data_IF_849818347740
#
_entry.id   IF_849818347740
#
_cell.length_a   1.000
_cell.length_b   1.000
_cell.length_c   1.000
_cell.angle_alpha   90.00
_cell.angle_beta   90.00
_cell.angle_gamma   90.00
#
_symmetry.space_group_name_H-M   'P 1'
#
loop_
_entity.id
_entity.type
_entity.pdbx_description
1 polymer ?
#
# COMPACT_ATOMS: atom_id res chain seq x y z
N UNK A 1 -3.05 4.40 -9.77
CA UNK A 1 -3.22 3.14 -8.58
C UNK A 1 -2.03 3.58 -7.86
N UNK A 2 -2.17 3.24 -6.51
CA UNK A 2 -1.12 3.24 -5.61
C UNK A 2 -0.23 2.12 -5.97
N UNK A 3 1.22 2.72 -6.66
CA UNK A 3 2.28 1.55 -7.18
C UNK A 3 3.46 2.37 -6.49
N UNK A 4 3.39 3.06 -5.49
CA UNK A 4 4.35 3.48 -4.91
C UNK A 4 4.50 4.03 -3.82
N UNK A 5 5.52 3.93 -2.51
CA UNK A 5 5.13 4.37 -1.28
C UNK A 5 6.04 5.06 -0.84
N UNK A 6 6.41 5.77 -0.06
CA UNK A 6 7.40 6.75 0.82
C UNK A 6 7.27 5.83 2.24
N UNK A 7 8.65 4.58 2.29
CA UNK A 7 8.24 4.28 3.89
C UNK A 7 9.70 4.03 4.65
N UNK A 8 9.82 5.68 4.87
CA UNK A 8 11.42 6.42 4.84
C UNK A 8 10.35 6.20 6.61
N UNK A 9 11.40 5.64 7.54
CA UNK A 9 11.30 5.94 9.01
C UNK A 9 10.44 4.70 9.20
N UNK A 10 10.13 3.57 9.03
CA UNK A 10 9.51 2.47 9.31
C UNK A 10 9.40 2.26 10.80
N UNK A 11 10.67 2.30 11.56
CA UNK A 11 10.72 1.89 13.00
C UNK A 11 9.60 2.84 13.28
N UNK A 12 9.74 4.22 13.42
CA UNK A 12 9.23 5.10 13.93
C UNK A 12 7.78 5.26 13.24
N UNK A 13 7.19 4.88 12.35
CA UNK A 13 5.96 4.50 11.96
C UNK A 13 5.12 3.40 13.09
N UNK A 14 6.10 2.63 12.87
CA UNK A 14 5.49 1.43 13.93
C UNK A 14 5.89 1.69 15.12
N UNK A 15 6.30 2.59 16.25
CA UNK A 15 6.01 3.41 17.13
C UNK A 15 4.80 3.71 17.58
N UNK A 16 4.09 3.96 16.80
CA UNK A 16 2.10 4.56 16.41
C UNK A 16 1.07 3.77 17.30
N UNK A 17 1.70 2.57 17.54
CA UNK A 17 1.07 1.53 18.03
C UNK A 17 0.76 1.13 19.39
N UNK A 18 0.32 1.79 20.13
CA UNK A 18 0.50 1.76 21.99
C UNK A 18 -0.39 0.88 21.91
N UNK A 19 -1.26 0.01 21.36
CA UNK A 19 -2.25 -0.77 21.53
C UNK A 19 -1.94 -2.05 22.21
N UNK A 20 -0.71 -2.28 21.90
CA UNK A 20 -0.19 -3.88 21.82
C UNK A 20 1.07 -3.41 23.06
N UNK A 21 0.96 -4.64 24.10
CA UNK A 21 2.46 -4.35 24.74
C UNK A 21 3.52 -4.67 24.24
N UNK A 22 3.83 -5.47 23.20
CA UNK A 22 4.54 -5.60 22.39
C UNK A 22 4.82 -6.14 21.01
N UNK A 23 5.10 -5.10 20.17
CA UNK A 23 4.98 -5.85 18.67
C UNK A 23 6.70 -6.28 18.57
N UNK A 24 6.24 -7.93 17.65
CA UNK A 24 6.81 -8.59 17.29
C UNK A 24 7.47 -7.62 15.91
N UNK A 25 8.59 -6.96 16.34
CA UNK A 25 9.20 -7.02 14.91
C UNK A 25 10.30 -7.56 13.81
N UNK A 26 9.72 -8.39 13.15
CA UNK A 26 10.58 -9.71 12.29
C UNK A 26 11.08 -8.73 11.02
N UNK A 27 10.48 -7.80 10.79
CA UNK A 27 11.25 -6.68 9.50
C UNK A 27 12.85 -6.83 9.77
N UNK A 28 13.31 -6.90 8.55
CA UNK A 28 14.61 -6.44 7.79
C UNK A 28 14.50 -5.41 6.88
N UNK A 29 13.27 -5.05 6.64
CA UNK A 29 13.40 -4.02 5.17
C UNK A 29 13.76 -2.59 5.80
N UNK A 30 14.66 -2.07 5.01
CA UNK A 30 15.76 -0.60 5.40
C UNK A 30 14.66 0.05 4.70
N UNK A 31 14.40 1.46 5.19
CA UNK A 31 13.68 2.48 5.40
C UNK A 31 14.17 3.08 4.04
N UNK A 32 12.99 3.21 2.99
CA UNK A 32 12.92 3.84 2.06
C UNK A 32 12.33 4.75 1.20
N UNK A 33 12.83 6.04 0.64
CA UNK A 33 11.57 7.15 -0.29
C UNK A 33 10.74 6.47 -1.58
N UNK A 34 11.35 5.26 -1.68
CA UNK A 34 10.94 4.59 -3.06
C UNK A 34 10.42 3.29 -3.22
N UNK A 35 9.55 3.16 -2.40
CA UNK A 35 9.24 1.85 -2.38
C UNK A 35 8.27 1.43 -3.77
N UNK A 36 8.51 0.36 -4.13
CA UNK A 36 7.99 -0.15 -5.67
C UNK A 36 7.39 -1.60 -5.38
N UNK A 37 6.08 -1.90 -6.18
CA UNK A 37 5.37 -2.91 -6.29
C UNK A 37 7.09 -4.38 -6.59
N UNK A 38 7.07 -5.39 -6.51
CA UNK A 38 7.85 -6.35 -6.39
C UNK A 38 8.76 -6.54 -5.28
N UNK A 39 9.07 -5.75 -4.21
CA UNK A 39 9.74 -5.60 -3.33
C UNK A 39 9.19 -6.66 -2.13
N UNK A 40 10.02 -6.64 -1.23
CA UNK A 40 9.67 -7.34 0.11
C UNK A 40 9.61 -6.09 1.07
N UNK A 41 8.46 -6.18 1.80
CA UNK A 41 8.11 -4.89 3.04
C UNK A 41 7.16 -5.18 4.01
N UNK A 42 7.68 -4.24 5.44
CA UNK A 42 6.76 -4.73 6.24
C UNK A 42 5.25 -5.09 6.45
N UNK A 43 4.55 -5.46 6.71
CA UNK A 43 2.79 -6.04 6.63
C UNK A 43 2.98 -6.31 8.27
N UNK A 44 2.03 -5.38 8.99
CA UNK A 44 1.90 -5.58 10.36
C UNK A 44 0.19 -6.31 10.25
N UNK A 45 0.19 -7.48 10.69
CA UNK A 45 -0.69 -8.65 10.54
C UNK A 45 -0.52 -9.39 12.43
N UNK A 46 -2.12 -9.81 12.79
CA UNK A 46 -2.09 -10.37 14.23
C UNK A 46 -2.04 -12.05 13.76
N UNK A 47 -0.71 -12.64 14.43
CA UNK A 47 -0.33 -13.66 14.95
C UNK A 47 -0.49 -14.18 16.49
N UNK A 48 -0.83 -15.15 16.83
CA UNK A 48 -1.36 -15.84 18.07
C UNK A 48 -1.04 -15.06 18.96
N UNK A 49 -2.47 -13.82 18.51
CA UNK A 49 -3.39 -12.79 19.70
C UNK A 49 -2.02 -11.62 19.69
N UNK A 50 -0.45 -11.61 18.79
CA UNK A 50 0.16 -10.54 19.01
C UNK A 50 0.49 -9.80 17.52
N UNK A 51 0.82 -8.36 17.80
CA UNK A 51 0.91 -7.69 16.75
C UNK A 51 2.97 -7.89 16.19
N UNK A 52 2.21 -8.50 15.05
CA UNK A 52 3.72 -9.00 14.44
C UNK A 52 3.95 -8.13 13.11
N UNK A 53 5.36 -7.49 12.74
CA UNK A 53 5.88 -7.07 11.32
C UNK A 53 6.58 -8.32 10.42
N UNK A 54 6.21 -8.27 9.17
CA UNK A 54 6.50 -9.62 8.43
C UNK A 54 7.25 -8.49 7.25
N UNK A 55 8.10 -9.11 6.66
CA UNK A 55 8.49 -8.69 4.92
C UNK A 55 7.80 -9.66 3.92
N UNK A 56 6.89 -9.06 3.33
CA UNK A 56 6.19 -9.93 2.36
C UNK A 56 6.51 -9.06 0.91
N UNK A 57 6.19 -9.91 0.20
CA UNK A 57 6.32 -9.34 -1.21
C UNK A 57 5.25 -8.82 -2.00
N UNK A 58 5.84 -7.43 -1.80
CA UNK A 58 4.13 -6.05 -2.68
C UNK A 58 3.91 -6.94 -4.01
N UNK A 59 3.03 -7.74 -4.30
CA UNK A 59 2.05 -8.44 -5.45
C UNK A 59 1.45 -9.58 -5.28
N UNK A 60 0.26 -10.03 -5.19
CA UNK A 60 -0.16 -10.77 -5.17
C UNK A 60 -0.94 -11.52 -6.35
N UNK A 61 -0.73 -13.02 -6.51
CA UNK A 61 -1.37 -14.47 -7.07
C UNK A 61 -1.32 -15.71 -6.62
N UNK A 62 -2.34 -15.79 -6.45
CA UNK A 62 -3.00 -17.35 -5.90
C UNK A 62 -2.12 -18.23 -7.19
N UNK A 63 -1.95 -19.54 -6.15
CA UNK A 63 -1.64 -20.78 -7.02
C UNK A 63 -2.29 -20.85 -7.71
N UNK A 64 -3.39 -21.18 -7.94
CA UNK A 64 -4.58 -21.14 -8.82
C UNK A 64 -4.77 -20.14 -9.74
N UNK A 65 -4.99 -19.57 -9.99
CA UNK A 65 -4.79 -17.88 -10.42
C UNK A 65 -3.21 -18.06 -11.56
N UNK A 66 -2.47 -18.53 -10.86
CA UNK A 66 -0.74 -18.49 -11.89
C UNK A 66 -1.37 -20.13 -12.99
N UNK A 67 -1.60 -20.84 -12.29
CA UNK A 67 -1.72 -22.20 -13.53
C UNK A 67 -2.57 -22.03 -13.63
N UNK A 68 -4.04 -21.36 -13.90
CA UNK A 68 -4.80 -21.27 -14.67
C UNK A 68 -4.62 -21.12 -15.82
N UNK A 69 -4.57 -21.72 -17.17
CA UNK A 69 -4.44 -22.00 -18.93
C UNK A 69 -5.79 -21.03 -18.92
N UNK A 70 -5.33 -19.97 -19.20
CA UNK A 70 -7.26 -19.08 -19.79
C UNK A 70 -7.61 -19.39 -21.36
N UNK A 71 -8.99 -19.74 -21.60
CA UNK A 71 -9.54 -20.37 -22.48
C UNK A 71 -10.29 -18.24 -23.40
N UNK A 72 -9.89 -18.50 -24.06
CA UNK A 72 -10.14 -17.57 -24.98
C UNK A 72 -11.49 -17.16 -24.76
N UNK A 73 -12.21 -16.02 -24.62
CA UNK A 73 -11.24 -14.38 -24.77
C UNK A 73 -10.94 -14.12 -23.24
N UNK A 74 -10.88 -15.24 -22.16
CA UNK A 74 -10.23 -14.89 -21.26
C UNK A 74 -8.86 -14.75 -21.33
N UNK A 75 -8.48 -13.67 -20.57
CA UNK A 75 -6.43 -13.15 -20.21
C UNK A 75 -6.58 -13.80 -19.16
N UNK A 76 -5.04 -14.40 -18.94
CA UNK A 76 -4.36 -15.18 -17.27
C UNK A 76 -4.23 -13.74 -16.65
N UNK A 77 -5.10 -14.19 -15.23
CA UNK A 77 -4.76 -13.68 -13.89
C UNK A 77 -3.66 -12.82 -13.93
N UNK A 78 -2.94 -11.63 -13.92
CA UNK A 78 -1.89 -11.47 -13.57
C UNK A 78 -1.74 -11.20 -11.79
N UNK A 79 -0.30 -11.17 -11.80
CA UNK A 79 -0.01 -10.84 -10.23
C UNK A 79 -0.76 -9.12 -10.28
N UNK A 80 -1.01 -8.78 -8.79
CA UNK A 80 -1.80 -7.69 -8.82
C UNK A 80 -1.35 -6.88 -7.28
N UNK A 81 -0.55 -5.79 -7.38
CA UNK A 81 -0.24 -4.87 -5.96
C UNK A 81 -1.14 -4.11 -5.39
N UNK A 82 -2.14 -4.26 -5.91
CA UNK A 82 -3.41 -3.41 -5.65
C UNK A 82 -5.28 -4.37 -5.23
N UNK A 83 -5.61 -4.56 -4.51
CA UNK A 83 -7.20 -4.88 -4.36
C UNK A 83 -8.07 -4.03 -4.04
N UNK A 84 -8.97 -4.05 -5.51
CA UNK A 84 -10.01 -2.89 -5.05
C UNK A 84 -11.08 -3.39 -4.23
N UNK A 85 -11.31 -2.19 -3.43
CA UNK A 85 -12.36 -2.21 -2.07
C UNK A 85 -13.57 -2.85 -2.64
N UNK A 86 -13.89 -2.74 -3.51
CA UNK A 86 -15.35 -3.07 -4.47
C UNK A 86 -15.20 -4.44 -5.04
N UNK A 87 -13.95 -5.32 -4.67
CA UNK A 87 -13.95 -6.67 -5.02
C UNK A 87 -13.69 -7.58 -4.11
N UNK A 88 -13.32 -7.42 -2.69
CA UNK A 88 -13.03 -7.64 -1.74
C UNK A 88 -13.89 -8.65 -1.27
N UNK A 89 -15.23 -8.85 -1.25
CA UNK A 89 -16.03 -9.90 -1.25
C UNK A 89 -15.63 -11.02 -2.28
N UNK A 90 -15.14 -10.65 -3.17
CA UNK A 90 -14.87 -11.23 -4.32
C UNK A 90 -14.57 -12.99 -4.06
N UNK A 91 -14.44 -13.72 -5.14
CA UNK A 91 -13.57 -15.06 -4.71
C UNK A 91 -12.39 -15.17 -4.78
N UNK A 92 -11.86 -14.39 -5.15
CA UNK A 92 -10.31 -14.14 -5.07
C UNK A 92 -9.86 -13.29 -4.06
N UNK A 93 -10.49 -12.39 -3.61
CA UNK A 93 -10.13 -11.77 -2.40
C UNK A 93 -10.40 -12.15 -0.75
N UNK A 94 -11.51 -12.47 -0.64
CA UNK A 94 -12.20 -12.74 -0.10
C UNK A 94 -11.79 -14.26 1.07
N UNK A 95 -10.63 -14.63 0.58
CA UNK A 95 -9.81 -16.12 1.70
C UNK A 95 -8.39 -15.18 2.24
N UNK A 96 -7.93 -14.02 1.55
CA UNK A 96 -7.28 -13.56 2.00
C UNK A 96 -7.79 -12.43 3.25
N UNK A 97 -9.12 -12.02 2.84
CA UNK A 97 -9.59 -10.96 4.01
C UNK A 97 -10.18 -11.80 4.70
N UNK A 98 -10.66 -12.60 5.10
CA UNK A 98 -10.74 -13.55 6.39
C UNK A 98 -9.76 -13.78 6.78
N UNK A 99 -8.62 -13.66 6.61
CA UNK A 99 -7.18 -14.85 7.34
C UNK A 99 -6.21 -13.56 6.95
N UNK A 100 -5.95 -13.07 5.94
CA UNK A 100 -4.60 -12.60 5.90
C UNK A 100 -4.94 -10.70 5.65
N UNK A 101 -6.32 -10.40 6.71
CA UNK A 101 -5.38 -8.84 7.02
C UNK A 101 -4.39 -8.51 7.11
N UNK A 102 -4.01 -7.12 6.73
CA UNK A 102 -2.60 -6.96 7.65
C UNK A 102 -2.43 -5.41 6.90
N UNK A 103 -1.67 -4.30 7.71
CA UNK A 103 -1.70 -2.74 7.79
C UNK A 103 -0.37 -2.35 7.03
N UNK A 104 0.18 -1.95 5.80
CA UNK A 104 1.09 -0.99 5.83
C UNK A 104 1.16 -0.07 5.82
N UNK A 105 2.35 0.61 6.78
CA UNK A 105 2.96 1.93 7.12
C UNK A 105 3.70 2.53 6.26
N UNK A 106 3.15 4.01 6.06
CA UNK A 106 3.81 4.69 5.06
C UNK A 106 3.57 6.15 5.49
N UNK A 107 4.73 7.04 5.33
CA UNK A 107 5.03 8.10 5.54
C UNK A 107 4.28 9.14 4.21
N UNK A 108 4.04 8.40 3.37
CA UNK A 108 3.15 8.71 2.08
C UNK A 108 3.11 8.14 1.05
N UNK A 109 2.72 8.52 0.42
CA UNK A 109 2.43 7.31 -1.17
C UNK A 109 2.94 8.20 -2.69
N UNK A 110 3.22 7.91 -3.56
CA UNK A 110 3.09 8.97 -4.97
C UNK A 110 2.28 8.36 -5.94
N UNK A 111 1.92 9.69 -6.63
CA UNK A 111 0.70 9.53 -7.98
C UNK A 111 1.33 10.14 -9.22
N UNK A 112 1.06 10.14 -9.99
CA UNK A 112 1.29 11.05 -11.57
C UNK A 112 0.49 11.56 -12.04
N UNK A 113 0.63 12.57 -12.81
CA UNK A 113 0.09 13.23 -12.97
C UNK A 113 0.38 13.83 -14.69
N UNK A 114 0.12 13.97 -15.97
CA UNK A 114 1.14 14.65 -17.16
C UNK A 114 0.72 13.14 -18.50
N UNK A 115 1.33 13.34 -19.21
CA UNK A 115 1.67 12.19 -20.26
C UNK A 115 2.99 11.31 -19.79
N UNK A 116 2.55 9.99 -20.54
CA UNK A 116 3.49 9.16 -19.85
C UNK A 116 4.61 9.17 -19.80
N UNK A 117 5.60 9.93 -20.91
CA UNK A 117 6.78 10.50 -21.16
C UNK A 117 7.49 11.72 -20.26
N UNK A 118 6.69 12.46 -19.63
CA UNK A 118 6.72 13.67 -18.83
C UNK A 118 5.76 13.39 -17.58
N UNK A 119 5.55 12.58 -16.81
CA UNK A 119 4.86 12.37 -15.56
C UNK A 119 5.59 12.85 -14.67
N UNK A 120 5.09 13.91 -13.70
CA UNK A 120 5.14 14.87 -12.80
C UNK A 120 4.54 13.95 -11.63
N UNK A 121 5.79 13.14 -10.22
CA UNK A 121 5.09 12.74 -9.41
C UNK A 121 4.71 13.72 -8.50
N UNK A 122 3.99 13.27 -7.77
CA UNK A 122 3.38 13.85 -6.83
C UNK A 122 3.62 13.53 -5.53
N UNK A 123 4.08 13.42 -4.00
CA UNK A 123 3.79 12.83 -3.05
C UNK A 123 2.61 13.19 -2.29
N UNK A 124 2.03 12.59 -1.74
CA UNK A 124 0.73 12.37 -0.91
C UNK A 124 0.92 12.23 0.56
N UNK A 125 0.64 12.59 1.35
CA UNK A 125 0.91 12.80 2.95
C UNK A 125 -0.20 13.42 3.98
N UNK A 126 -0.28 12.99 4.94
CA UNK A 126 -1.01 13.47 5.84
C UNK A 126 -0.52 15.14 6.33
N UNK A 127 -1.05 16.04 6.70
CA UNK A 127 -0.66 17.61 6.72
C UNK A 127 -0.62 17.62 8.08
N UNK A 128 -0.68 16.58 9.39
CA UNK A 128 -0.01 16.26 10.94
C UNK A 128 1.32 15.58 10.26
N UNK A 129 1.72 15.52 9.07
CA UNK A 129 2.89 13.92 9.45
C UNK A 129 2.79 12.88 10.16
N UNK A 130 1.70 12.48 10.67
CA UNK A 130 1.56 11.46 11.53
C UNK A 130 1.92 10.41 9.98
N UNK A 131 1.99 9.14 9.99
CA UNK A 131 1.62 7.78 9.60
C UNK A 131 0.45 7.64 8.95
N UNK A 132 0.82 6.69 7.97
CA UNK A 132 -0.31 6.14 7.26
C UNK A 132 -0.60 4.82 7.52
N UNK A 133 -1.69 3.86 7.57
CA UNK A 133 -2.19 3.35 7.75
C UNK A 133 -2.98 2.59 6.84
N UNK A 134 -2.51 2.54 5.77
CA UNK A 134 -2.81 1.33 4.67
C UNK A 134 -3.51 -0.18 4.73
N UNK A 135 -4.84 -0.28 4.49
CA UNK A 135 -5.67 -1.53 4.59
C UNK A 135 -4.71 -2.33 3.72
N UNK A 136 -3.94 -4.12 4.10
CA UNK A 136 -3.96 -4.56 2.86
C UNK A 136 -4.20 -5.90 3.01
N UNK A 137 -4.21 -6.50 2.16
CA UNK A 137 -4.72 -8.28 1.89
C UNK A 137 -3.24 -9.35 1.86
N UNK A 138 -3.18 -10.09 2.39
CA UNK A 138 -2.04 -11.16 2.15
C UNK A 138 -1.93 -12.51 2.38
N UNK A 139 -1.30 -13.20 1.65
CA UNK A 139 -1.11 -14.50 2.39
C UNK A 139 0.11 -14.49 2.80
N UNK A 140 0.39 -14.75 4.39
CA UNK A 140 1.52 -14.61 5.35
C UNK A 140 1.74 -16.55 5.44
N UNK A 141 1.22 -17.05 4.36
CA UNK A 141 2.16 -18.61 4.32
C UNK A 141 3.44 -18.31 3.56
N UNK A 142 4.26 -19.60 3.78
CA UNK A 142 5.06 -19.41 2.35
C UNK A 142 4.97 -19.51 1.20
N UNK A 143 5.80 -19.38 0.36
CA UNK A 143 5.17 -19.65 -0.91
C UNK A 143 6.12 -20.99 -1.48
N UNK A 144 5.64 -21.46 -2.38
CA UNK A 144 6.39 -22.92 -2.79
C UNK A 144 6.75 -22.64 -3.92
N UNK A 145 6.38 -21.72 -4.68
CA UNK A 145 6.63 -22.02 -6.50
C UNK A 145 7.62 -20.40 -6.65
N UNK A 146 6.47 -19.34 -6.57
CA UNK A 146 6.43 -17.94 -6.57
C UNK A 146 6.46 -16.78 -5.68
N UNK A 147 7.20 -15.92 -5.33
CA UNK A 147 7.40 -15.29 -4.18
C UNK A 147 5.83 -14.25 -3.92
N UNK A 148 4.93 -14.30 -5.56
CA UNK A 148 3.87 -13.02 -4.69
C UNK A 148 2.79 -15.22 -4.63
N UNK A 149 2.91 -15.99 -4.36
CA UNK A 149 2.10 -16.75 -3.42
C UNK A 149 1.91 -16.06 -2.04
N UNK A 150 3.45 -15.68 -1.38
CA UNK A 150 3.08 -15.20 -0.17
C UNK A 150 3.60 -13.87 -0.17
N UNK A 151 2.52 -12.91 -1.16
CA UNK A 151 2.40 -11.78 -1.08
C UNK A 151 1.14 -10.31 -0.51
N UNK A 152 1.69 -9.55 -0.63
CA UNK A 152 0.59 -8.88 -0.39
C UNK A 152 -0.49 -7.76 -1.58
N UNK A 153 -1.53 -7.13 -1.37
CA UNK A 153 -2.04 -6.05 -1.87
C UNK A 153 -2.80 -5.34 -1.01
N UNK A 154 -2.14 -3.99 -1.92
CA UNK A 154 -2.90 -2.82 -0.59
C UNK A 154 -4.14 -2.40 -1.04
N UNK A 155 -5.12 -2.43 -0.37
CA UNK A 155 -6.97 -2.17 -0.60
C UNK A 155 -6.85 -0.74 -1.09
N UNK A 156 -7.32 -0.78 -2.23
CA UNK A 156 -7.62 1.13 -2.80
C UNK A 156 -9.28 1.08 -2.69
N UNK A 157 -9.45 2.57 -2.85
CA UNK A 157 -10.74 3.10 -3.32
C UNK A 157 -10.44 4.37 -4.36
N UNK A 158 -12.02 4.45 -5.53
CA UNK A 158 -11.94 5.76 -5.98
C UNK A 158 -11.53 7.07 -4.79
N UNK A 159 -11.00 8.15 -6.17
CA UNK A 159 -10.96 9.05 -5.15
C UNK A 159 -12.09 10.11 -5.08
N UNK A 160 -12.11 10.14 -3.47
CA UNK A 160 -13.55 10.98 -3.35
C UNK A 160 -13.31 12.43 -4.25
N UNK A 161 -14.11 13.25 -4.30
CA UNK A 161 -13.90 14.78 -4.86
C UNK A 161 -12.53 15.37 -3.99
N UNK A 162 -12.06 16.27 -4.86
CA UNK A 162 -10.74 17.32 -4.19
C UNK A 162 -9.15 16.36 -4.40
N UNK A 163 -9.20 15.02 -4.01
CA UNK A 163 -7.86 14.48 -4.59
C UNK A 163 -8.19 14.17 -6.21
N UNK A 164 -8.94 14.64 -6.93
CA UNK A 164 -9.29 13.68 -8.57
C UNK A 164 -8.23 14.50 -9.14
N UNK A 165 -7.55 15.32 -9.43
CA UNK A 165 -6.79 15.56 -10.30
C UNK A 165 -5.21 15.24 -10.96
N UNK A 166 -4.85 14.27 -9.46
CA UNK A 166 -3.84 13.54 -9.06
C UNK A 166 -3.74 12.13 -9.90
N UNK A 167 -5.03 11.19 -9.39
CA UNK A 167 -5.56 9.71 -10.25
C UNK A 167 -7.35 9.25 -9.95
N UNK A 168 -7.86 8.66 -10.48
CA UNK A 168 -8.97 7.88 -10.32
C UNK A 168 -8.99 6.81 -8.92
N UNK A 169 -8.12 6.48 -8.22
CA UNK A 169 -7.93 5.74 -7.45
C UNK A 169 -6.84 6.15 -6.11
N UNK A 170 -7.10 5.86 -4.88
CA UNK A 170 -5.99 6.13 -3.80
C UNK A 170 -5.48 4.53 -2.74
N UNK A 171 -5.44 5.18 -1.81
CA UNK A 171 -5.21 3.39 -1.11
C UNK A 171 -6.17 3.69 -0.21
N UNK A 172 -6.67 2.50 0.25
CA UNK A 172 -7.33 2.86 1.80
C UNK A 172 -6.50 3.26 3.24
N UNK A 173 -6.22 4.49 3.43
CA UNK A 173 -5.98 5.16 4.68
C UNK A 173 -6.81 5.11 5.29
N UNK A 174 -6.39 4.77 6.77
CA UNK A 174 -7.28 4.59 8.06
C UNK A 174 -6.26 5.26 8.87
N UNK A 175 -7.54 5.35 10.62
CA UNK A 175 -6.61 6.16 11.33
C UNK A 175 -6.04 4.78 12.03
N UNK A 176 -5.27 4.85 13.51
CA UNK A 176 -4.98 3.53 14.10
C UNK A 176 -5.65 2.54 14.73
N UNK A 177 -7.05 3.48 15.22
CA UNK A 177 -8.42 2.90 15.72
C UNK A 177 -8.84 1.90 14.58
N UNK A 178 -8.93 1.99 13.44
CA UNK A 178 -9.61 1.61 12.51
C UNK A 178 -9.02 0.52 11.86
N UNK A 179 -7.20 1.03 11.98
CA UNK A 179 -6.23 0.07 11.44
C UNK A 179 -6.44 -1.45 12.78
N UNK A 180 -6.46 -1.01 13.83
CA UNK A 180 -6.94 -2.22 15.21
C UNK A 180 -8.10 -2.64 14.71
N UNK A 181 -9.17 -2.30 14.63
CA UNK A 181 -10.32 -2.99 14.08
C UNK A 181 -10.55 -3.62 12.84
N UNK A 182 -9.52 -2.96 12.03
CA UNK A 182 -9.55 -4.20 10.53
C UNK A 182 -8.07 -5.34 11.09
N UNK A 183 -7.46 -5.56 12.10
CA UNK A 183 -6.47 -6.49 12.22
C UNK A 183 -7.15 -7.48 13.17
N UNK A 184 -8.03 -7.26 13.92
CA UNK A 184 -8.65 -7.83 15.20
C UNK A 184 -9.25 -9.61 14.46
N UNK A 185 -8.68 -10.36 14.53
CA UNK A 185 -9.53 -11.85 14.41
C UNK A 185 -10.96 -12.20 14.36
N UNK A 186 -11.65 -11.30 15.37
CA UNK A 186 -12.64 -11.86 15.77
C UNK A 186 -14.10 -11.24 14.41
N UNK A 187 -13.76 -10.04 14.05
CA UNK A 187 -14.41 -9.56 13.04
C UNK A 187 -14.33 -10.44 11.67
N UNK A 188 -15.74 -10.37 11.40
CA UNK A 188 -16.26 -11.21 10.43
C UNK A 188 -15.44 -10.67 8.78
N UNK A 189 -15.92 -11.24 7.38
CA UNK A 189 -15.31 -10.63 6.63
C UNK A 189 -16.38 -9.14 5.76
N UNK A 190 -17.40 -9.07 6.05
CA UNK A 190 -18.53 -8.23 6.19
C UNK A 190 -18.03 -7.08 6.65
N UNK A 191 -17.50 -7.26 8.45
CA UNK A 191 -17.25 -6.18 9.02
C UNK A 191 -16.33 -5.75 8.52
N UNK A 192 -15.29 -6.25 8.22
CA UNK A 192 -14.00 -5.74 7.89
C UNK A 192 -14.30 -5.23 6.28
N UNK A 193 -14.69 -5.71 5.45
CA UNK A 193 -15.21 -4.85 4.29
C UNK A 193 -15.94 -3.56 4.29
N UNK A 194 -17.04 -3.56 5.50
CA UNK A 194 -17.41 -2.29 6.31
C UNK A 194 -16.33 -1.37 6.11
N UNK A 195 -15.41 -1.44 7.21
CA UNK A 195 -14.31 -1.07 7.65
C UNK A 195 -13.99 -0.11 6.50
N UNK A 196 -13.14 -0.98 5.42
CA UNK A 196 -12.61 -0.54 4.00
C UNK A 196 -13.37 0.33 3.66
N UNK A 197 -14.55 0.50 3.78
CA UNK A 197 -15.85 1.38 3.42
C UNK A 197 -16.15 2.76 4.00
N UNK A 198 -16.20 2.49 5.14
CA UNK A 198 -16.61 3.99 5.57
C UNK A 198 -15.39 4.22 6.92
N UNK A 199 -14.54 3.97 7.21
CA UNK A 199 -13.16 4.31 7.56
C UNK A 199 -12.01 5.26 6.97
N UNK A 200 -12.03 5.38 5.71
CA UNK A 200 -11.42 5.99 4.75
C UNK A 200 -10.97 7.69 5.51
N UNK A 201 -10.00 7.76 5.89
CA UNK A 201 -9.28 9.26 5.99
C UNK A 201 -10.53 9.97 5.22
N UNK A 202 -10.22 11.46 5.29
CA UNK A 202 -11.15 12.19 5.33
C UNK A 202 -9.77 12.78 4.03
N UNK A 203 -10.20 13.26 2.82
CA UNK A 203 -9.43 13.96 1.68
C UNK A 203 -8.54 15.24 2.54
N UNK A 204 -9.73 16.04 2.89
CA UNK A 204 -9.05 17.44 3.92
C UNK A 204 -7.59 16.98 4.85
N UNK A 205 -7.53 16.16 5.34
CA UNK A 205 -6.66 15.27 6.36
C UNK A 205 -5.16 15.67 5.07
N UNK A 206 -5.38 15.36 4.17
CA UNK A 206 -3.75 15.35 3.63
C UNK A 206 -3.92 16.43 2.23
N UNK A 207 -2.54 16.95 2.56
CA UNK A 207 -1.45 17.35 1.45
C UNK A 207 -1.00 17.37 0.67
N UNK A 208 -0.42 17.58 -0.70
CA UNK A 208 0.33 16.85 -1.69
C UNK A 208 1.11 18.35 -2.16
N UNK A 209 2.42 17.37 -3.10
CA UNK A 209 3.13 18.48 -3.50
C UNK A 209 3.83 17.97 -4.78
N UNK A 210 4.56 18.66 -5.52
CA UNK A 210 5.15 17.84 -6.74
C UNK A 210 6.48 17.53 -5.99
N UNK A 211 7.20 16.39 -6.80
CA UNK A 211 8.40 15.57 -6.24
C UNK A 211 9.30 15.50 -7.93
N UNK A 212 10.83 15.16 -7.15
CA UNK A 212 11.42 14.66 -7.89
C UNK A 212 10.94 13.99 -9.49
N UNK A 213 11.19 14.21 -10.44
CA UNK A 213 11.14 13.19 -11.80
C UNK A 213 11.78 12.06 -11.57
N UNK A 214 13.62 12.27 -11.06
CA UNK A 214 14.28 11.21 -10.46
C UNK A 214 13.78 9.84 -10.06
N UNK A 215 12.61 10.05 -9.55
CA UNK A 215 11.34 9.38 -8.81
C UNK A 215 11.17 7.81 -10.27
N UNK A 216 11.16 8.45 -11.27
CA UNK A 216 10.25 7.72 -12.70
C UNK A 216 11.39 6.87 -12.66
N UNK A 217 13.01 7.57 -12.79
CA UNK A 217 13.76 6.37 -12.90
C UNK A 217 14.83 6.08 -11.88
N UNK A 218 13.85 5.71 -10.95
CA UNK A 218 14.56 4.56 -9.56
C UNK A 218 15.40 5.74 -8.97
N UNK A 219 15.37 7.19 -8.86
CA UNK A 219 16.01 7.81 -7.47
C UNK A 219 15.56 7.00 -6.13
N UNK A 220 16.38 7.12 -4.94
CA UNK A 220 15.94 6.26 -3.67
C UNK A 220 16.65 7.44 -2.60
N UNK A 221 16.61 8.56 -3.00
CA UNK A 221 17.05 9.47 -1.97
C UNK A 221 16.00 10.27 -1.04
N UNK A 222 16.20 10.65 0.11
CA UNK A 222 15.40 11.43 0.52
C UNK A 222 14.85 12.89 -0.18
N UNK A 223 15.63 13.04 -1.13
CA UNK A 223 14.69 14.21 -2.04
C UNK A 223 14.14 13.66 -3.03
N UNK A 224 13.63 12.13 -3.10
CA UNK A 224 12.43 11.88 -3.75
C UNK A 224 11.45 12.11 -2.91
N UNK A 225 11.64 12.79 -1.70
CA UNK A 225 9.97 12.66 -0.20
C UNK A 225 9.97 14.56 -0.51
N UNK A 226 10.82 15.48 -0.76
CA UNK A 226 10.80 17.07 -0.84
C UNK A 226 10.47 17.35 -1.90
N UNK A 227 9.45 18.72 -1.37
CA UNK A 227 8.93 19.25 -2.89
C UNK A 227 9.84 20.14 -3.67
N UNK A 228 9.48 20.33 -4.70
CA UNK A 228 10.10 20.36 -5.63
C UNK A 228 10.66 22.14 -5.52
N UNK A 229 11.55 22.74 -5.40
CA UNK A 229 11.94 23.94 -4.98
C UNK A 229 11.54 24.44 -6.25
N UNK A 230 11.20 25.73 -6.62
CA UNK A 230 10.64 26.64 -7.96
C UNK A 230 11.94 27.08 -8.28
N UNK A 231 13.39 26.53 -8.04
CA UNK A 231 14.52 26.67 -8.83
C UNK A 231 15.53 25.68 -9.02
N UNK A 232 15.26 24.60 -9.58
CA UNK A 232 16.04 23.27 -10.26
C UNK A 232 15.38 23.74 -11.80
N UNK A 233 16.41 24.16 -12.53
CA UNK A 233 16.62 24.34 -14.40
C UNK A 233 16.22 22.86 -14.87
N UNK A 234 15.29 22.68 -15.41
CA UNK A 234 15.09 21.25 -16.19
C UNK A 234 16.41 21.25 -17.18
N UNK A 235 17.49 20.24 -17.09
CA UNK A 235 18.24 19.85 -17.56
C UNK A 235 17.52 18.89 -19.12
N UNK A 236 17.50 19.19 -19.82
CA UNK A 236 17.24 18.96 -21.18
C UNK A 236 18.85 18.39 -21.57
N UNK A 237 18.71 17.84 -21.18
CA UNK A 237 20.15 17.10 -22.04
C UNK A 237 19.40 16.58 -23.84
N UNK A 238 19.91 17.17 -24.53
CA UNK A 238 19.47 17.01 -26.01
C UNK A 238 20.49 16.08 -26.35
#
# INVERSE_FOLDING_TARGET
MCGRLDQNGISRLLDNFDWVDELLNRSQAASQWNVKPGTYRPVLHIEDGRLVADDLFWGYRSLWAAEQTPVPPKKKISMTPNARREKLLGPYWKPLLRRGRGVVCAAGWYEWTGPKELRQPWHIHRKDREPLFLLAVANFGPYKVRPEEAGFALVTADSLGGMVDVHDRRPVAVSAEDARRWLDPSITVEEAENIARTAMLDVELFEWYQVSRSLNVGGEGPEMAVPLTASQPIQLDI
#
